data_IF_878069491923
#
_entry.id   IF_878069491923
#
_cell.length_a   1.000
_cell.length_b   1.000
_cell.length_c   1.000
_cell.angle_alpha   90.00
_cell.angle_beta   90.00
_cell.angle_gamma   90.00
#
_symmetry.space_group_name_H-M   'P 1'
#
loop_
_entity.id
_entity.type
_entity.pdbx_description
1 polymer ?
#
# COMPACT_ATOMS: atom_id res chain seq x y z
N UNK A 1 -5.72 -3.15 7.96
CA UNK A 1 -6.29 -1.41 7.48
C UNK A 1 -4.59 -1.03 7.74
N UNK A 2 -4.54 0.51 7.39
CA UNK A 2 -3.51 1.25 7.44
C UNK A 2 -3.91 3.15 7.86
N UNK A 3 -2.85 3.83 8.20
CA UNK A 3 -2.86 5.11 8.07
C UNK A 3 -2.32 5.49 6.83
N UNK A 4 -2.74 6.91 6.19
CA UNK A 4 -2.14 7.59 5.28
C UNK A 4 -1.78 9.22 5.55
N UNK A 5 -1.11 9.33 5.14
CA UNK A 5 -0.54 10.59 5.04
C UNK A 5 -0.37 11.37 3.39
N UNK A 6 -1.12 12.62 3.30
CA UNK A 6 -0.78 13.02 1.79
C UNK A 6 -0.08 14.39 2.11
N UNK A 7 0.87 14.26 1.56
CA UNK A 7 2.15 15.05 1.67
C UNK A 7 1.79 16.77 1.17
N UNK A 8 1.48 16.62 -0.09
CA UNK A 8 0.39 17.51 -0.96
C UNK A 8 -0.12 18.50 -0.14
N UNK A 9 -1.22 17.83 0.51
CA UNK A 9 -2.57 18.26 1.73
C UNK A 9 -2.81 18.59 2.62
N UNK A 10 -1.51 18.05 3.20
CA UNK A 10 -1.65 18.33 5.04
C UNK A 10 -2.45 17.22 5.64
N UNK A 11 -3.30 16.21 4.84
CA UNK A 11 -4.47 15.53 4.84
C UNK A 11 -3.90 14.11 5.46
N UNK A 12 -4.64 13.57 6.50
CA UNK A 12 -4.54 12.04 7.03
C UNK A 12 -5.51 11.20 7.23
N UNK A 13 -5.43 10.09 6.81
CA UNK A 13 -6.81 9.08 7.06
C UNK A 13 -6.75 8.00 7.56
N UNK A 14 -7.15 7.06 8.17
CA UNK A 14 -7.44 5.39 8.31
C UNK A 14 -8.01 4.71 7.54
N UNK A 15 -7.59 4.15 7.34
CA UNK A 15 -7.80 2.98 5.83
C UNK A 15 -7.82 1.72 5.99
N UNK A 16 -9.43 0.99 5.95
CA UNK A 16 -9.92 -0.25 6.37
C UNK A 16 -10.05 -1.04 4.88
N UNK A 17 -9.21 -2.27 4.61
CA UNK A 17 -9.63 -2.57 3.25
C UNK A 17 -10.09 -3.89 3.42
N UNK A 18 -11.21 -4.93 3.37
CA UNK A 18 -11.56 -5.73 3.37
C UNK A 18 -12.14 -6.70 2.23
N UNK A 19 -11.95 -7.92 2.26
CA UNK A 19 -12.62 -8.56 1.91
C UNK A 19 -13.83 -9.63 1.61
N UNK A 20 -14.89 -9.01 1.21
CA UNK A 20 -16.09 -9.66 1.39
C UNK A 20 -16.11 -10.88 1.04
N UNK A 21 -17.23 -12.07 1.78
CA UNK A 21 -17.31 -13.62 1.59
C UNK A 21 -17.42 -13.78 -0.02
N UNK A 22 -18.27 -12.93 -0.60
CA UNK A 22 -18.57 -12.90 -1.79
C UNK A 22 -17.08 -12.51 -3.18
N UNK A 23 -15.93 -12.51 -2.37
CA UNK A 23 -14.55 -11.83 -2.87
C UNK A 23 -14.41 -10.58 -3.50
N UNK A 24 -15.44 -9.52 -3.49
CA UNK A 24 -15.07 -8.23 -3.53
C UNK A 24 -14.33 -8.10 -2.75
N UNK A 25 -13.81 -6.52 -3.09
CA UNK A 25 -13.01 -6.09 -1.92
C UNK A 25 -13.77 -4.29 -1.81
N UNK A 26 -14.18 -4.12 -0.54
CA UNK A 26 -14.61 -3.10 -0.11
C UNK A 26 -13.66 -1.70 0.67
N UNK A 27 -13.20 -0.91 0.43
CA UNK A 27 -12.30 0.35 0.92
C UNK A 27 -13.25 1.36 1.75
N UNK A 28 -13.09 1.35 3.02
CA UNK A 28 -13.29 2.42 3.78
C UNK A 28 -12.53 3.36 4.15
N UNK A 29 -12.96 4.40 4.46
CA UNK A 29 -11.99 5.19 4.85
C UNK A 29 -12.72 6.63 6.20
N UNK A 30 -12.04 7.07 7.31
CA UNK A 30 -12.14 7.88 8.06
C UNK A 30 -11.01 9.04 8.11
N UNK A 31 -11.47 10.60 7.46
CA UNK A 31 -10.12 11.31 7.74
C UNK A 31 -9.84 11.83 9.35
N UNK A 32 -8.71 12.02 9.41
CA UNK A 32 -7.85 12.16 10.61
C UNK A 32 -7.67 13.82 10.46
N UNK A 33 -8.26 14.63 11.91
CA UNK A 33 -8.26 15.85 12.07
C UNK A 33 -7.03 15.82 12.28
N UNK A 34 -6.10 17.71 12.46
CA UNK A 34 -4.74 17.38 12.44
C UNK A 34 -4.43 17.65 13.95
N UNK A 35 -3.77 16.56 13.79
CA UNK A 35 -3.44 16.03 15.63
C UNK A 35 -2.53 15.01 15.90
N UNK A 36 -1.56 14.87 16.56
CA UNK A 36 -0.75 13.92 17.00
C UNK A 36 -1.71 12.59 18.09
N UNK A 37 -1.67 11.69 17.42
CA UNK A 37 -2.61 10.64 18.20
C UNK A 37 -2.06 10.74 19.98
N UNK A 38 -3.06 11.33 20.73
CA UNK A 38 -2.60 11.24 21.98
C UNK A 38 -1.94 10.42 22.53
N UNK A 39 -0.82 10.52 23.36
CA UNK A 39 0.16 9.23 24.58
C UNK A 39 0.56 8.55 23.45
N UNK A 40 1.05 9.04 22.53
CA UNK A 40 1.75 7.60 21.59
C UNK A 40 1.11 6.56 21.08
N UNK A 41 0.19 6.72 21.34
CA UNK A 41 -0.55 5.33 20.24
C UNK A 41 -0.61 5.43 18.48
N UNK A 42 -0.93 4.66 18.21
CA UNK A 42 -0.88 4.84 16.67
C UNK A 42 -1.89 5.19 15.76
N UNK A 43 -3.21 4.81 16.79
CA UNK A 43 -4.33 5.73 16.43
C UNK A 43 -5.23 6.27 17.72
N UNK A 44 -5.65 7.62 16.69
CA UNK A 44 -6.45 8.43 17.78
C UNK A 44 -7.76 7.39 18.49
N UNK A 45 -8.38 8.18 19.57
CA UNK A 45 -9.50 7.54 19.95
C UNK A 45 -10.72 7.34 19.25
N UNK A 46 -11.23 8.27 18.15
CA UNK A 46 -11.79 8.10 16.99
C UNK A 46 -11.63 7.20 16.11
N UNK A 47 -10.16 7.20 15.68
CA UNK A 47 -10.14 6.08 14.30
C UNK A 47 -9.70 4.74 14.83
N UNK A 48 -9.58 4.34 16.35
CA UNK A 48 -9.62 3.45 16.74
C UNK A 48 -11.19 2.84 16.90
N UNK A 49 -12.68 3.84 17.62
CA UNK A 49 -13.62 3.23 17.56
C UNK A 49 -14.18 3.01 15.86
N UNK A 50 -13.55 3.81 14.77
CA UNK A 50 -13.70 3.41 13.37
C UNK A 50 -13.43 2.08 13.33
N UNK A 51 -12.25 1.60 13.47
CA UNK A 51 -11.68 0.63 12.90
C UNK A 51 -12.23 -0.97 13.66
N UNK A 52 -12.67 -0.45 14.82
CA UNK A 52 -13.25 -1.18 15.79
C UNK A 52 -14.93 -1.55 15.56
N UNK A 53 -15.23 -0.72 14.39
CA UNK A 53 -16.42 -1.21 13.62
C UNK A 53 -16.68 -2.19 12.75
N UNK A 54 -15.90 -3.01 12.50
CA UNK A 54 -15.45 -3.73 11.38
C UNK A 54 -15.46 -5.18 12.03
N UNK A 55 -16.00 -5.88 11.77
CA UNK A 55 -15.97 -6.97 12.54
C UNK A 55 -14.85 -8.15 12.26
N UNK A 56 -14.23 -8.39 10.75
CA UNK A 56 -12.94 -8.89 10.80
C UNK A 56 -11.81 -8.53 11.70
N UNK A 57 -11.99 -7.24 11.98
CA UNK A 57 -10.67 -6.76 12.48
C UNK A 57 -11.03 -6.18 14.07
N UNK A 58 -12.10 -5.90 14.56
CA UNK A 58 -12.78 -4.91 15.56
C UNK A 58 -11.91 -5.10 16.79
N UNK A 59 -12.29 -6.40 17.28
CA UNK A 59 -11.50 -7.15 18.53
C UNK A 59 -9.97 -6.95 18.72
N UNK A 60 -9.52 -6.89 17.40
CA UNK A 60 -7.95 -6.73 17.47
C UNK A 60 -7.39 -5.07 16.77
N UNK A 61 -8.94 -4.45 16.39
CA UNK A 61 -7.89 -2.73 16.72
C UNK A 61 -7.33 -2.44 17.52
N UNK A 62 -7.36 -2.67 19.05
CA UNK A 62 -6.46 -2.31 19.84
C UNK A 62 -4.99 -2.48 20.27
N UNK A 63 -4.81 -3.50 19.41
CA UNK A 63 -3.55 -4.88 19.36
C UNK A 63 -2.64 -4.64 17.94
N UNK A 64 -3.28 -3.66 17.57
CA UNK A 64 -2.63 -3.41 15.68
C UNK A 64 -1.19 -2.22 16.17
N UNK A 65 -0.42 -2.66 15.47
CA UNK A 65 1.20 -2.66 15.45
C UNK A 65 1.39 -2.20 14.15
N UNK A 66 2.55 -1.07 14.08
CA UNK A 66 3.04 -0.48 12.79
C UNK A 66 3.65 -1.95 12.32
N UNK A 67 3.50 -2.13 11.34
CA UNK A 67 4.35 -3.33 10.80
C UNK A 67 5.28 -2.97 9.41
N UNK A 68 4.44 -2.07 8.49
CA UNK A 68 5.89 -1.27 7.21
C UNK A 68 4.76 0.03 7.21
N UNK A 69 5.90 0.49 6.56
CA UNK A 69 5.86 1.97 6.23
C UNK A 69 5.99 2.22 4.48
N UNK A 70 5.07 2.38 3.48
CA UNK A 70 5.10 2.27 2.22
C UNK A 70 5.06 3.44 1.78
N UNK A 71 5.86 4.33 1.07
CA UNK A 71 5.96 5.38 0.40
C UNK A 71 6.36 6.01 -1.01
N UNK A 72 5.41 7.01 -1.93
CA UNK A 72 5.28 7.12 -3.35
C UNK A 72 5.17 8.27 -3.34
N UNK A 73 4.94 8.92 -4.82
CA UNK A 73 4.87 9.73 -5.10
C UNK A 73 3.87 9.69 -6.74
N UNK A 74 2.92 9.66 -6.88
CA UNK A 74 1.36 9.28 -7.62
C UNK A 74 0.86 10.46 -8.33
N UNK A 75 0.98 10.26 -9.61
CA UNK A 75 -0.23 10.83 -10.27
C UNK A 75 -1.12 10.54 -10.76
N UNK A 76 -2.11 11.00 -11.08
CA UNK A 76 -3.55 10.50 -11.00
C UNK A 76 -4.31 11.20 -12.64
N UNK A 77 -4.32 10.36 -13.46
CA UNK A 77 -4.68 10.71 -14.95
C UNK A 77 -6.17 10.65 -15.00
N UNK A 78 -7.34 11.04 -15.68
CA UNK A 78 -8.59 10.39 -15.52
C UNK A 78 -8.94 10.43 -17.26
N UNK A 79 -8.68 9.43 -17.88
CA UNK A 79 -9.51 9.31 -19.34
C UNK A 79 -10.75 9.41 -19.40
N UNK A 80 -11.87 9.21 -20.52
CA UNK A 80 -13.01 8.83 -20.64
C UNK A 80 -13.50 7.59 -20.16
N UNK A 81 -12.68 6.64 -20.44
CA UNK A 81 -13.19 5.58 -19.45
C UNK A 81 -12.22 4.56 -18.25
N UNK A 82 -11.51 5.34 -18.34
CA UNK A 82 -10.71 5.00 -16.79
C UNK A 82 -10.12 5.90 -15.85
N UNK A 83 -9.57 5.52 -14.61
CA UNK A 83 -9.01 6.59 -13.91
C UNK A 83 -7.31 5.55 -13.99
N UNK A 84 -6.35 6.43 -14.11
CA UNK A 84 -5.10 5.82 -14.36
C UNK A 84 -4.42 6.18 -13.05
N UNK A 85 -3.99 5.64 -12.14
CA UNK A 85 -2.92 5.85 -11.22
C UNK A 85 -1.32 5.39 -11.19
N UNK A 86 -0.28 6.31 -11.62
CA UNK A 86 1.07 5.79 -11.64
C UNK A 86 1.82 6.29 -10.27
N UNK A 87 2.53 5.11 -9.99
CA UNK A 87 3.27 5.70 -8.58
C UNK A 87 4.90 5.16 -8.85
N UNK A 88 5.47 6.41 -8.64
CA UNK A 88 6.75 6.41 -8.96
C UNK A 88 7.85 6.20 -7.33
N UNK A 89 9.02 6.19 -7.58
CA UNK A 89 10.19 6.13 -6.10
C UNK A 89 9.48 5.46 -5.10
N UNK A 90 8.60 4.29 -5.64
CA UNK A 90 8.18 3.16 -4.78
C UNK A 90 8.92 2.41 -3.73
N UNK A 91 8.79 2.73 -2.42
CA UNK A 91 9.46 2.50 -1.21
C UNK A 91 9.15 1.66 -0.12
N UNK A 92 9.60 1.05 0.73
CA UNK A 92 8.95 0.39 2.22
C UNK A 92 10.23 0.31 3.12
N UNK A 93 9.43 0.60 4.25
CA UNK A 93 10.61 0.58 5.66
C UNK A 93 10.06 -0.48 6.30
N UNK A 94 10.31 -1.47 7.13
CA UNK A 94 9.65 -1.71 8.70
C UNK A 94 9.70 -1.21 9.60
N UNK A 95 9.93 -1.70 10.96
CA UNK A 95 9.80 -1.26 11.98
C UNK A 95 11.20 -1.41 12.52
N UNK A 96 11.91 -2.27 12.30
CA UNK A 96 13.26 -2.64 12.16
C UNK A 96 14.54 -1.73 11.56
N UNK A 97 13.77 -0.83 10.73
CA UNK A 97 14.56 -0.36 9.72
C UNK A 97 15.09 -0.85 8.64
N UNK A 98 14.63 -1.88 7.98
CA UNK A 98 14.85 -2.78 7.28
C UNK A 98 14.31 -2.17 5.66
N UNK A 99 15.07 -1.68 4.80
CA UNK A 99 14.90 -0.94 3.19
C UNK A 99 14.71 -1.56 2.50
N UNK A 100 13.55 -0.94 1.09
CA UNK A 100 13.78 -1.56 0.08
C UNK A 100 12.80 -0.62 -1.12
N UNK A 101 13.26 -0.42 -2.14
CA UNK A 101 12.42 0.07 -3.16
C UNK A 101 12.61 -0.57 -4.75
N UNK A 102 11.47 -0.01 -5.21
CA UNK A 102 11.18 -0.63 -6.95
C UNK A 102 12.40 -0.17 -7.72
N UNK A 103 12.97 0.12 -7.34
CA UNK A 103 14.16 1.15 -8.11
C UNK A 103 13.54 1.97 -9.11
N UNK A 104 13.59 2.23 -10.46
CA UNK A 104 12.89 3.36 -11.50
C UNK A 104 11.77 2.74 -12.09
N UNK A 105 11.13 1.37 -11.34
CA UNK A 105 10.20 0.86 -11.84
C UNK A 105 8.59 1.73 -11.01
N UNK A 106 7.83 2.22 -12.60
CA UNK A 106 6.26 2.29 -11.78
C UNK A 106 5.73 1.26 -11.52
N UNK A 107 4.49 1.70 -10.88
CA UNK A 107 3.20 0.49 -10.45
C UNK A 107 2.26 1.48 -11.26
N UNK A 108 2.03 1.04 -12.53
CA UNK A 108 0.24 1.48 -12.96
C UNK A 108 -0.32 1.04 -12.73
N UNK A 109 -1.70 1.45 -11.99
CA UNK A 109 -2.86 0.95 -12.00
C UNK A 109 -3.98 1.70 -12.84
N UNK A 110 -4.96 0.61 -13.53
CA UNK A 110 -6.14 1.26 -14.77
C UNK A 110 -7.19 0.61 -13.33
N UNK A 111 -8.38 1.65 -13.26
CA UNK A 111 -9.34 1.47 -13.18
C UNK A 111 -10.61 1.77 -13.65
N UNK A 112 -11.70 1.01 -14.56
CA UNK A 112 -12.32 1.13 -15.33
C UNK A 112 -13.60 0.46 -15.10
N UNK A 113 -14.49 0.61 -15.39
CA UNK A 113 -16.12 -0.25 -15.26
C UNK A 113 -16.33 -0.99 -16.31
N UNK A 114 -15.76 -1.29 -16.98
CA UNK A 114 -15.99 -2.40 -17.99
C UNK A 114 -15.36 -2.98 -18.42
N UNK A 115 -14.08 -3.36 -17.68
CA UNK A 115 -13.10 -4.29 -17.77
C UNK A 115 -11.97 -3.50 -18.34
N UNK A 116 -11.11 -4.04 -19.21
CA UNK A 116 -10.02 -3.56 -19.88
C UNK A 116 -9.74 -2.71 -20.69
N UNK A 117 -9.44 -1.01 -20.82
CA UNK A 117 -9.69 0.11 -20.85
C UNK A 117 -8.97 0.40 -22.24
N UNK A 118 -8.98 1.26 -22.73
CA UNK A 118 -7.61 2.07 -24.02
C UNK A 118 -6.39 1.98 -23.33
N UNK A 119 -6.52 2.42 -21.78
CA UNK A 119 -4.73 2.13 -21.35
C UNK A 119 -4.12 1.27 -21.19
N UNK A 120 -5.14 0.39 -20.85
CA UNK A 120 -4.39 -1.24 -20.78
C UNK A 120 -4.02 -1.94 -22.08
N UNK A 121 -5.17 -1.83 -23.35
CA UNK A 121 -4.56 -2.47 -24.66
C UNK A 121 -3.45 -1.57 -24.99
N UNK A 122 -3.22 0.01 -24.99
CA UNK A 122 -1.92 0.68 -25.08
C UNK A 122 -0.47 0.19 -24.46
N UNK A 123 -0.77 -0.40 -22.80
CA UNK A 123 0.74 -0.77 -22.50
C UNK A 123 0.62 -2.53 -23.08
N UNK A 124 -0.70 -3.45 -23.52
CA UNK A 124 -0.44 -4.40 -24.02
C UNK A 124 0.26 -4.53 -25.45
N UNK A 125 0.18 -3.61 -25.94
CA UNK A 125 0.34 -3.18 -27.30
C UNK A 125 2.09 -3.21 -27.22
N UNK A 126 2.68 -2.46 -26.33
CA UNK A 126 4.04 -2.23 -26.04
C UNK A 126 4.54 -3.47 -24.77
N UNK A 127 3.92 -4.60 -25.56
CA UNK A 127 4.37 -5.58 -24.44
C UNK A 127 4.39 -5.78 -23.14
N UNK A 128 3.41 -4.62 -22.39
CA UNK A 128 3.89 -4.37 -20.91
C UNK A 128 2.18 -5.09 -20.44
N UNK A 129 2.50 -6.40 -19.35
CA UNK A 129 1.12 -7.16 -18.95
C UNK A 129 0.65 -6.86 -17.71
N UNK A 130 -0.13 -6.87 -17.09
CA UNK A 130 -0.52 -6.78 -16.21
C UNK A 130 -0.19 -8.03 -14.76
N UNK A 131 0.41 -7.30 -13.87
CA UNK A 131 1.08 -8.06 -12.50
C UNK A 131 0.70 -7.90 -11.27
N UNK A 132 0.60 -9.07 -10.49
CA UNK A 132 -0.29 -9.08 -9.29
C UNK A 132 0.89 -8.56 -8.56
N UNK A 133 0.37 -7.40 -7.67
CA UNK A 133 1.32 -6.76 -6.79
C UNK A 133 0.22 -5.77 -5.58
N UNK A 134 0.83 -6.11 -4.58
CA UNK A 134 0.04 -5.40 -3.24
C UNK A 134 1.35 -4.72 -2.51
N UNK A 135 1.64 -3.50 -2.20
CA UNK A 135 2.55 -2.83 -1.99
C UNK A 135 3.17 -2.93 -0.68
N UNK A 136 2.14 -2.99 0.09
CA UNK A 136 2.34 -3.92 1.55
C UNK A 136 2.44 -5.02 1.16
N UNK A 137 1.93 -6.16 0.73
CA UNK A 137 2.77 -7.45 1.02
C UNK A 137 3.81 -8.39 0.18
N UNK A 138 3.88 -7.79 -0.98
CA UNK A 138 5.19 -7.88 -1.58
C UNK A 138 6.25 -7.36 -1.04
N UNK A 139 6.47 -5.58 -0.39
CA UNK A 139 7.27 -5.52 0.42
C UNK A 139 7.39 -5.92 1.40
N UNK A 140 6.56 -6.12 2.42
CA UNK A 140 6.72 -7.52 3.37
C UNK A 140 7.15 -8.76 3.52
N UNK A 141 6.84 -9.61 2.06
CA UNK A 141 7.67 -10.08 1.51
C UNK A 141 8.91 -10.33 1.58
N UNK A 142 9.64 -9.43 0.88
CA UNK A 142 10.61 -8.84 0.53
C UNK A 142 11.59 -8.47 1.43
N UNK A 143 10.90 -7.73 2.57
CA UNK A 143 12.04 -7.23 3.87
C UNK A 143 12.02 -8.53 4.84
N UNK A 144 10.93 -9.39 4.83
CA UNK A 144 10.71 -11.02 5.68
C UNK A 144 10.81 -11.84 5.30
N UNK A 145 11.77 -12.41 4.76
CA UNK A 145 11.87 -13.55 4.46
C UNK A 145 11.10 -14.91 5.11
N UNK A 146 11.33 -14.72 5.90
CA UNK A 146 10.41 -15.48 7.44
C UNK A 146 8.94 -15.95 7.20
N UNK A 147 8.60 -15.33 6.91
CA UNK A 147 7.10 -14.34 6.48
C UNK A 147 6.58 -15.69 5.26
N UNK A 148 5.54 -16.52 5.13
CA UNK A 148 5.17 -17.16 3.47
C UNK A 148 4.74 -16.06 2.51
N UNK A 149 5.70 -16.22 1.47
CA UNK A 149 5.66 -15.16 0.31
C UNK A 149 4.99 -15.95 -1.07
N UNK A 150 4.57 -17.16 -1.17
CA UNK A 150 3.97 -18.02 -2.38
C UNK A 150 3.33 -16.99 -3.19
N UNK A 151 2.41 -16.51 -3.06
CA UNK A 151 1.28 -15.52 -4.02
C UNK A 151 2.01 -14.40 -4.37
N UNK A 152 3.42 -14.08 -3.87
CA UNK A 152 4.01 -12.19 -4.39
C UNK A 152 5.08 -12.98 -5.11
N UNK A 153 6.16 -14.06 -5.02
CA UNK A 153 7.27 -15.06 -5.25
C UNK A 153 7.32 -14.19 -6.84
N UNK A 154 6.23 -14.41 -7.82
CA UNK A 154 6.57 -14.04 -8.92
C UNK A 154 6.59 -12.78 -9.30
N UNK A 155 6.03 -11.69 -8.44
CA UNK A 155 6.79 -10.46 -8.76
C UNK A 155 7.44 -9.86 -8.24
N UNK A 156 7.99 -10.77 -7.36
CA UNK A 156 9.29 -10.45 -6.50
C UNK A 156 10.75 -10.69 -7.74
N UNK A 157 10.99 -12.03 -7.90
CA UNK A 157 11.48 -12.34 -9.18
C UNK A 157 11.67 -11.84 -10.35
N UNK A 158 10.60 -11.02 -10.72
CA UNK A 158 9.87 -10.07 -11.80
C UNK A 158 10.88 -8.36 -11.68
N UNK A 159 10.46 -7.87 -10.51
CA UNK A 159 10.44 -6.76 -10.73
C UNK A 159 10.68 -5.90 -9.22
N UNK A 160 11.03 -7.19 -8.03
CA UNK A 160 12.26 -6.40 -7.18
C UNK A 160 13.29 -6.06 -7.56
N UNK A 161 14.17 -5.33 -7.75
CA UNK A 161 15.89 -5.16 -7.63
C UNK A 161 15.80 -6.01 -6.57
N UNK A 162 17.55 -6.60 -6.89
CA UNK A 162 17.96 -7.50 -5.52
C UNK A 162 18.40 -6.67 -4.84
N UNK A 163 17.91 -6.74 -3.63
CA UNK A 163 18.16 -5.85 -2.46
C UNK A 163 19.62 -5.68 -2.10
N UNK A 164 20.31 -4.68 -2.56
CA UNK A 164 21.62 -4.15 -1.65
C UNK A 164 21.08 -3.84 -0.47
N UNK A 165 20.88 -4.79 0.27
CA UNK A 165 20.63 -4.27 2.15
C UNK A 165 21.90 -3.39 2.03
N UNK A 166 21.41 -1.87 2.68
CA UNK A 166 22.40 -1.44 3.35
C UNK A 166 22.52 -1.22 5.12
N UNK A 167 23.35 -1.27 5.32
CA UNK A 167 22.57 -1.73 6.61
C UNK A 167 22.45 -0.62 7.64
N UNK A 168 21.84 -0.46 8.83
CA UNK A 168 20.90 0.65 9.17
C UNK A 168 22.23 1.92 9.50
N UNK A 169 21.44 2.80 8.92
CA UNK A 169 22.41 4.16 9.60
C UNK A 169 22.46 4.45 10.64
N UNK A 170 23.79 4.65 11.64
CA UNK A 170 23.70 4.50 13.11
C UNK A 170 22.64 5.44 13.46
N UNK A 171 22.21 5.84 14.80
CA UNK A 171 21.16 6.71 14.82
C UNK A 171 22.32 7.50 15.38
N UNK A 172 22.15 8.78 15.13
CA UNK A 172 23.39 9.89 15.74
C UNK A 172 22.61 10.58 16.15
#
# INVERSE_FOLDING_TARGET
>A
MRTRHYLDTGSSAVEVKLRSSSGATAKSRQWLDSGTPDGGRLLSADAAIFVGGFERIGDKARQLTEVLTTSYERVTLVTADARVTVDRHVAAADVQGRRMDYGPLLIVETKSAGGAGAVDRALWARGIRPARISKYCTSLAVLRPDLPSNRWSRSIRRYVPTVTASAPAAAA
#
